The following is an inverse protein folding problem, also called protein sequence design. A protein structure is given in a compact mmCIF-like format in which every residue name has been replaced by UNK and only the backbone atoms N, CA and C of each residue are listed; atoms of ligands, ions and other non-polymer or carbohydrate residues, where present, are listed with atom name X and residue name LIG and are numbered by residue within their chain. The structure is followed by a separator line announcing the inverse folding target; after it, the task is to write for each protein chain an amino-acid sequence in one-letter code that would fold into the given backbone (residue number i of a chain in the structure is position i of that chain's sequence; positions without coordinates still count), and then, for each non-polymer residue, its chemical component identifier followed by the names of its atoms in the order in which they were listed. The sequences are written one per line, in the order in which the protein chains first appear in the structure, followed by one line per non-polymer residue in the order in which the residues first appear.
data_IF_540630298290
#
_entry.id   IF_540630298290
#
_cell.length_a   1.000
_cell.length_b   1.000
_cell.length_c   1.000
_cell.angle_alpha   90.00
_cell.angle_beta   90.00
_cell.angle_gamma   90.00
#
_symmetry.space_group_name_H-M   'P 1'
#
loop_
_entity.id
_entity.type
_entity.pdbx_description
1 polymer ?
#
# COMPACT_ATOMS: atom_id res chain seq x y z
N UNK A 1 4.16 -3.03 5.74
CA UNK A 1 5.09 -3.07 4.05
C UNK A 1 4.08 -2.06 3.24
N UNK A 2 5.30 -0.96 2.77
CA UNK A 2 4.28 0.24 2.27
C UNK A 2 5.90 0.64 0.88
N UNK A 3 5.38 1.90 0.39
CA UNK A 3 6.40 2.07 -0.21
C UNK A 3 7.15 3.02 -0.09
N UNK A 4 7.17 2.92 1.74
CA UNK A 4 8.35 4.13 2.09
C UNK A 4 9.32 2.84 3.11
N UNK A 5 8.45 1.87 2.85
CA UNK A 5 9.05 0.74 3.90
C UNK A 5 8.63 -0.71 2.73
N UNK A 6 9.93 -1.10 2.16
CA UNK A 6 9.49 -2.41 1.32
C UNK A 6 9.86 -3.27 1.71
N UNK A 7 10.60 -3.87 2.78
CA UNK A 7 10.80 -5.24 3.53
C UNK A 7 11.34 -5.72 2.79
N UNK A 8 12.47 -5.52 1.74
CA UNK A 8 12.72 -6.42 0.93
C UNK A 8 13.87 -7.79 1.38
N UNK A 9 14.79 -7.56 2.79
CA UNK A 9 15.28 -9.15 2.92
C UNK A 9 14.18 -10.21 3.54
N UNK A 10 12.91 -9.54 4.48
CA UNK A 10 11.87 -10.25 4.95
C UNK A 10 11.33 -11.04 3.89
N UNK A 11 10.91 -9.94 2.80
CA UNK A 11 10.06 -10.27 1.27
C UNK A 11 10.71 -11.97 0.57
N UNK A 12 12.08 -11.69 0.66
CA UNK A 12 13.06 -13.09 -0.16
C UNK A 12 12.84 -13.96 0.76
N UNK A 13 13.18 -14.06 2.01
CA UNK A 13 13.02 -14.84 2.95
C UNK A 13 12.06 -15.60 3.38
N UNK A 14 11.01 -14.78 2.99
CA UNK A 14 9.38 -15.54 3.68
C UNK A 14 9.12 -16.42 1.61
N UNK A 15 9.51 -15.46 0.49
CA UNK A 15 9.44 -16.28 -0.50
C UNK A 15 9.94 -17.72 -0.84
N UNK A 16 11.24 -17.45 -0.70
CA UNK A 16 11.88 -18.97 -0.18
C UNK A 16 11.71 -19.68 0.45
N UNK A 17 10.90 -19.51 1.65
CA UNK A 17 9.85 -20.35 2.27
C UNK A 17 8.66 -20.92 2.34
N UNK A 18 8.46 -20.20 1.15
CA UNK A 18 6.71 -20.34 0.76
C UNK A 18 5.77 -19.45 1.92
N UNK A 19 6.25 -18.49 2.78
CA UNK A 19 5.39 -18.14 3.66
C UNK A 19 4.73 -16.85 2.70
N UNK A 20 3.03 -16.60 3.00
CA UNK A 20 2.88 -15.31 2.00
C UNK A 20 2.66 -14.19 3.23
N UNK A 21 3.31 -13.38 2.51
CA UNK A 21 3.36 -12.09 3.19
C UNK A 21 1.90 -11.33 3.42
N UNK A 22 1.43 -10.35 4.62
CA UNK A 22 0.26 -9.65 4.63
C UNK A 22 0.54 -8.33 5.21
N UNK A 23 0.93 -7.61 4.03
CA UNK A 23 0.81 -5.80 4.20
C UNK A 23 0.15 -5.61 4.99
N UNK A 24 0.46 -5.05 6.42
CA UNK A 24 -0.17 -3.85 7.61
C UNK A 24 0.25 -2.83 7.23
N UNK A 25 -0.55 -1.96 7.41
CA UNK A 25 -0.69 0.01 7.25
C UNK A 25 0.38 -0.21 5.86
N UNK A 26 -0.83 -0.48 4.79
CA UNK A 26 0.19 -0.29 3.53
C UNK A 26 -0.07 1.35 3.51
N UNK A 27 -0.67 2.19 3.55
CA UNK A 27 -0.96 3.49 3.61
C UNK A 27 -0.60 4.50 5.06
N UNK A 28 0.87 3.75 5.48
CA UNK A 28 1.43 4.42 6.46
C UNK A 28 0.68 4.89 7.83
N UNK A 29 -0.42 4.22 8.13
CA UNK A 29 -1.20 4.20 9.26
C UNK A 29 -1.26 6.07 9.52
N UNK A 30 -1.22 6.91 8.45
CA UNK A 30 -2.16 7.94 8.54
C UNK A 30 -3.12 8.60 9.52
N UNK A 31 -2.71 9.36 10.51
CA UNK A 31 -3.69 9.61 11.50
C UNK A 31 -3.85 8.43 12.59
N UNK A 32 -2.54 7.72 13.14
CA UNK A 32 -2.45 7.52 14.37
C UNK A 32 -1.10 7.93 15.12
N UNK A 33 -1.24 7.40 16.32
CA UNK A 33 0.20 8.31 17.41
C UNK A 33 1.15 7.46 16.71
N UNK A 34 1.33 6.71 16.38
CA UNK A 34 2.68 5.62 15.68
C UNK A 34 2.59 5.80 14.27
N UNK A 35 1.80 5.81 13.15
CA UNK A 35 2.03 6.32 12.28
C UNK A 35 3.09 7.62 11.45
N UNK A 36 3.45 7.19 10.49
CA UNK A 36 3.75 8.44 9.40
C UNK A 36 2.26 9.20 8.24
N UNK A 37 2.84 10.33 7.83
CA UNK A 37 2.18 10.27 6.65
C UNK A 37 3.57 10.59 5.33
N UNK A 38 4.47 10.25 5.36
CA UNK A 38 5.22 10.29 4.83
C UNK A 38 5.02 9.25 3.24
N UNK A 39 4.02 8.58 3.60
CA UNK A 39 3.60 7.52 1.94
C UNK A 39 2.37 8.33 1.88
N UNK A 40 1.65 8.97 2.19
CA UNK A 40 0.33 9.75 1.78
C UNK A 40 0.93 11.34 1.44
N UNK A 41 1.39 11.83 2.01
CA UNK A 41 2.31 12.94 1.46
C UNK A 41 3.73 12.87 0.30
N UNK A 42 4.03 11.94 -0.02
CA UNK A 42 4.87 11.65 -1.13
C UNK A 42 4.67 12.50 -2.61
N UNK A 43 5.53 13.39 -3.19
CA UNK A 43 5.47 13.59 -4.32
C UNK A 43 5.87 12.81 -5.40
N UNK A 44 6.13 11.99 -5.09
CA UNK A 44 6.19 10.77 -6.37
C UNK A 44 4.91 10.09 -6.38
N UNK A 45 4.38 9.56 -5.47
CA UNK A 45 3.55 8.73 -5.25
C UNK A 45 2.19 9.45 -6.07
N UNK A 46 1.77 10.96 -5.91
CA UNK A 46 1.13 12.03 -6.03
C UNK A 46 1.52 12.45 -7.59
N UNK A 47 2.45 12.20 -8.13
CA UNK A 47 2.25 12.16 -9.94
C UNK A 47 2.65 10.86 -10.04
N UNK A 48 2.52 9.64 -9.80
CA UNK A 48 1.89 8.52 -10.43
C UNK A 48 0.34 8.50 -10.23
N UNK A 49 -0.19 8.82 -9.11
CA UNK A 49 -1.81 8.82 -8.84
C UNK A 49 -2.22 9.34 -10.34
N UNK A 50 -1.87 10.92 -10.23
CA UNK A 50 -1.82 12.06 -11.63
C UNK A 50 -1.99 11.17 -12.59
N UNK A 51 -0.87 11.20 -12.92
CA UNK A 51 -0.39 10.10 -14.22
C UNK A 51 -1.24 9.14 -15.00
N UNK A 52 -1.93 8.18 -13.52
CA UNK A 52 -3.05 7.28 -14.00
C UNK A 52 -4.24 7.55 -13.77
N UNK A 53 -4.97 9.02 -13.36
CA UNK A 53 -6.42 9.27 -12.58
C UNK A 53 -6.50 8.27 -11.69
N UNK A 54 -5.57 7.91 -10.91
CA UNK A 54 -5.85 6.89 -9.76
C UNK A 54 -5.50 7.99 -8.31
N UNK A 55 -6.04 6.91 -7.32
CA UNK A 55 -5.96 8.16 -5.92
C UNK A 55 -4.47 7.31 -5.09
N UNK A 56 -3.70 8.00 -4.08
CA UNK A 56 -2.45 7.55 -4.20
C UNK A 56 -2.49 6.14 -3.41
N UNK A 57 -3.94 6.44 -2.69
CA UNK A 57 -4.29 4.91 -1.55
C UNK A 57 -4.04 3.91 -2.73
N UNK A 58 -5.20 4.17 -4.12
CA UNK A 58 -5.04 2.78 -4.98
C UNK A 58 -3.30 2.76 -5.66
N UNK A 59 -3.16 3.64 -6.11
CA UNK A 59 -1.14 3.25 -6.51
C UNK A 59 -0.37 2.86 -5.42
N UNK A 60 -0.25 2.95 -4.22
CA UNK A 60 -0.26 2.08 -2.90
C UNK A 60 -0.19 0.51 -2.95
N UNK A 61 -1.54 0.43 -2.97
CA UNK A 61 -2.40 -1.07 -3.55
C UNK A 61 -1.93 -1.76 -4.21
N UNK A 62 -2.02 -1.06 -5.89
CA UNK A 62 -1.59 -1.93 -6.93
C UNK A 62 0.09 -2.09 -6.23
N UNK A 63 0.90 -1.09 -6.27
CA UNK A 63 1.85 -1.49 -5.94
C UNK A 63 2.60 -2.56 -4.86
N UNK A 64 1.85 -3.02 -3.89
CA UNK A 64 1.80 -4.38 -3.12
C UNK A 64 1.28 -5.45 -3.61
N UNK A 65 0.24 -5.23 -4.62
CA UNK A 65 -0.74 -6.50 -5.33
C UNK A 65 1.12 -6.97 -6.25
N UNK A 66 1.33 -6.36 -7.09
CA UNK A 66 2.66 -6.11 -7.89
C UNK A 66 3.84 -6.77 -6.92
N UNK A 67 3.73 -6.68 -5.86
CA UNK A 67 4.93 -6.99 -5.23
C UNK A 67 4.77 -8.67 -4.82
N UNK A 68 3.41 -9.14 -5.25
CA UNK A 68 3.33 -10.46 -5.00
C UNK A 68 3.05 -10.30 -3.52
N UNK A 69 2.43 -9.51 -2.92
CA UNK A 69 2.27 -9.29 -1.25
C UNK A 69 0.25 -10.05 -1.26
N UNK A 70 -0.09 -10.10 0.03
CA UNK A 70 -1.83 -9.45 0.43
C UNK A 70 -1.59 -8.32 1.28
N UNK A 71 -2.15 -7.82 1.25
CA UNK A 71 -2.85 -6.60 2.27
C UNK A 71 -3.94 -6.50 3.21
N UNK A 72 -3.71 -5.48 4.46
CA UNK A 72 -4.67 -5.61 4.84
C UNK A 72 -5.04 -4.25 5.07
N UNK A 73 -5.63 -3.00 4.23
CA UNK A 73 -6.28 -1.58 4.31
C UNK A 73 -7.62 -1.45 4.96
N UNK A 74 -7.55 -0.42 6.28
CA UNK A 74 -8.34 -0.14 6.87
C UNK A 74 -8.88 0.54 6.11
N UNK A 75 -10.18 0.96 6.51
CA UNK A 75 -11.16 2.03 6.00
C UNK A 75 -12.93 2.01 6.92
N UNK A 76 -13.57 3.09 7.62
CA UNK A 76 -14.70 2.99 7.69
C UNK A 76 -15.22 4.06 6.78
N UNK A 77 -14.91 4.58 5.94
CA UNK A 77 -15.63 5.60 5.08
C UNK A 77 -16.10 4.46 3.88
N UNK A 78 -17.40 4.64 3.35
CA UNK A 78 -17.70 3.18 1.85
C UNK A 78 -16.74 3.81 1.04
N UNK A 79 -16.38 5.19 0.20
CA UNK A 79 -16.16 5.51 -1.05
C UNK A 79 -14.77 5.42 -0.99
N UNK A 80 -14.09 5.17 0.15
CA UNK A 80 -12.90 4.98 0.08
C UNK A 80 -12.84 3.12 0.87
N UNK A 81 -13.76 2.29 1.00
CA UNK A 81 -13.11 0.86 0.90
C UNK A 81 -14.10 0.51 -0.32
N UNK A 82 -14.79 1.41 -1.31
CA UNK A 82 -15.32 0.89 -2.79
C UNK A 82 -13.48 1.29 -3.35
N UNK A 83 -12.97 2.48 -3.18
CA UNK A 83 -11.55 2.29 -4.13
C UNK A 83 -10.46 1.87 -3.87
N UNK A 84 -10.72 1.35 -2.45
CA UNK A 84 -9.58 0.18 -2.10
C UNK A 84 -9.57 -0.86 -2.96
N UNK A 85 -10.68 -1.26 -3.50
CA UNK A 85 -10.85 -2.36 -4.15
C UNK A 85 -10.58 -2.53 -5.78
N UNK A 86 -10.95 -1.08 -5.97
CA UNK A 86 -10.65 -0.85 -7.41
C UNK A 86 -9.81 -0.72 -7.93
N UNK A 87 -8.49 -2.07 -7.79
CA UNK A 87 -6.89 -2.07 -7.83
C UNK A 87 -6.54 -2.79 -9.09
N UNK A 88 -7.51 -3.61 -9.81
CA UNK A 88 -7.42 -4.72 -10.57
C UNK A 88 -7.66 -4.93 -11.78
N UNK A 89 -7.87 -3.63 -12.12
CA UNK A 89 -8.03 -3.20 -13.70
C UNK A 89 -6.78 -2.15 -13.66
#
# INVERSE_FOLDING_TARGET
MNPVWHQKKLKEYSEAKGIIITAFSPLGAKGTVWGSNEVMDSEILKEIAEKHGKTIAQVCLRWLLEQGVTMAVKSYDKERMKQNLEIFD
#
